data_IF_757875229359
#
_entry.id   IF_757875229359
#
_cell.length_a   1.000
_cell.length_b   1.000
_cell.length_c   1.000
_cell.angle_alpha   90.00
_cell.angle_beta   90.00
_cell.angle_gamma   90.00
#
_symmetry.space_group_name_H-M   'P 1'
#
loop_
_entity.id
_entity.type
_entity.pdbx_description
1 polymer ?
#
# COMPACT_ATOMS: atom_id res chain seq x y z
N UNK A 1 -11.75 -19.22 16.96
CA UNK A 1 -11.30 -18.05 18.05
C UNK A 1 -9.73 -18.19 18.20
N UNK A 2 -9.40 -18.71 18.28
CA UNK A 2 -7.95 -18.99 18.20
C UNK A 2 -6.64 -18.42 16.98
N UNK A 3 -7.58 -18.78 15.98
CA UNK A 3 -6.73 -18.14 14.49
C UNK A 3 -6.98 -16.33 14.69
N UNK A 4 -8.05 -16.22 14.83
CA UNK A 4 -8.33 -14.68 14.62
C UNK A 4 -6.63 -14.00 15.74
N UNK A 5 -7.04 -14.52 16.45
CA UNK A 5 -6.20 -13.85 17.83
C UNK A 5 -4.64 -14.04 16.96
N UNK A 6 -4.57 -15.49 16.61
CA UNK A 6 -2.93 -15.58 15.87
C UNK A 6 -2.67 -14.19 15.16
N UNK A 7 -3.75 -14.48 13.89
CA UNK A 7 -3.93 -13.24 12.87
C UNK A 7 -3.14 -11.74 13.26
N UNK A 8 -4.22 -11.30 14.58
CA UNK A 8 -3.53 -10.08 14.90
C UNK A 8 -1.98 -10.10 15.72
N UNK A 9 -2.04 -11.19 16.62
CA UNK A 9 -0.79 -11.67 16.52
C UNK A 9 0.71 -11.02 15.56
N UNK A 10 0.59 -11.64 14.28
CA UNK A 10 1.57 -11.34 13.42
C UNK A 10 1.22 -9.61 13.31
N UNK A 11 0.13 -8.85 13.20
CA UNK A 11 0.12 -8.23 13.09
C UNK A 11 1.22 -7.17 14.29
N UNK A 12 0.89 -7.54 15.37
CA UNK A 12 1.51 -6.75 16.26
C UNK A 12 3.21 -7.32 16.54
N UNK A 13 3.43 -8.25 16.34
CA UNK A 13 4.37 -9.08 15.80
C UNK A 13 5.55 -8.11 15.05
N UNK A 14 5.13 -8.04 13.56
CA UNK A 14 5.61 -6.71 12.47
C UNK A 14 6.35 -5.30 12.87
N UNK A 15 4.69 -4.87 13.79
CA UNK A 15 4.85 -3.40 14.13
C UNK A 15 6.14 -3.27 15.25
N UNK A 16 5.91 -4.44 16.53
CA UNK A 16 7.17 -4.37 17.25
C UNK A 16 8.76 -5.41 16.83
N UNK A 17 8.68 -5.55 15.50
CA UNK A 17 9.71 -6.10 14.82
C UNK A 17 10.32 -4.34 14.08
N UNK A 18 9.78 -4.21 13.69
CA UNK A 18 10.15 -2.54 12.78
C UNK A 18 10.48 -1.98 14.01
N UNK A 19 9.50 -1.31 15.03
CA UNK A 19 10.30 -0.77 16.02
C UNK A 19 11.04 -0.93 17.04
N UNK A 20 11.78 -2.16 17.07
CA UNK A 20 13.51 -2.78 17.42
C UNK A 20 13.95 -2.78 16.63
N UNK A 21 13.78 -2.49 15.19
CA UNK A 21 14.66 -2.49 14.03
C UNK A 21 14.29 -1.15 13.37
N UNK A 22 14.78 -0.01 14.05
CA UNK A 22 14.49 1.54 13.59
C UNK A 22 14.91 1.82 12.05
N UNK A 23 16.22 1.40 11.58
CA UNK A 23 16.56 1.67 10.46
C UNK A 23 15.61 1.60 9.33
N UNK A 24 14.81 0.27 9.33
CA UNK A 24 13.98 -0.70 8.72
C UNK A 24 12.54 0.64 8.98
N UNK A 25 12.44 0.58 10.12
CA UNK A 25 10.97 1.88 10.35
C UNK A 25 11.41 3.04 9.39
N UNK A 26 12.49 3.61 9.54
CA UNK A 26 12.61 4.68 8.39
C UNK A 26 12.50 4.52 7.15
N UNK A 27 12.94 2.92 6.24
CA UNK A 27 13.27 3.14 5.38
C UNK A 27 11.66 2.39 4.99
N UNK A 28 10.91 2.41 5.45
CA UNK A 28 9.62 2.04 5.23
C UNK A 28 8.51 3.23 4.72
N UNK A 29 9.06 4.27 5.57
CA UNK A 29 8.68 5.92 5.52
C UNK A 29 9.42 6.55 4.48
N UNK A 30 10.18 5.94 3.93
CA UNK A 30 10.74 6.88 2.87
C UNK A 30 10.51 6.78 1.49
N UNK A 31 9.58 6.26 0.30
CA UNK A 31 8.65 6.24 -0.24
C UNK A 31 7.73 7.52 -0.12
N UNK A 32 7.46 7.23 0.83
CA UNK A 32 6.06 8.72 1.43
C UNK A 32 6.82 9.70 1.18
N UNK A 33 8.29 10.13 1.97
CA UNK A 33 8.87 11.14 2.34
C UNK A 33 9.50 11.58 1.25
N UNK A 34 9.68 10.53 0.17
CA UNK A 34 10.69 11.37 -1.17
C UNK A 34 9.49 11.81 -2.20
N UNK A 35 8.16 11.12 -1.89
CA UNK A 35 7.07 11.63 -2.62
C UNK A 35 6.32 12.94 -2.36
N UNK A 36 6.43 12.91 -0.93
CA UNK A 36 5.65 14.47 -0.38
C UNK A 36 7.19 15.33 -1.04
N UNK A 37 7.97 15.23 -0.70
CA UNK A 37 8.80 16.20 -0.92
C UNK A 37 9.23 16.68 -2.49
N UNK A 38 8.64 15.28 -3.57
CA UNK A 38 8.90 15.82 -5.03
C UNK A 38 8.09 16.77 -5.41
N UNK A 39 6.47 16.13 -4.82
CA UNK A 39 5.17 16.77 -5.13
C UNK A 39 5.22 18.26 -4.19
N UNK A 40 5.39 18.38 -3.20
CA UNK A 40 6.21 19.50 -2.66
C UNK A 40 7.04 20.88 -3.15
N UNK A 41 7.99 20.04 -3.84
CA UNK A 41 8.79 20.90 -4.51
C UNK A 41 8.23 21.65 -5.94
N UNK A 42 7.70 20.35 -6.26
CA UNK A 42 7.07 20.93 -7.68
C UNK A 42 5.97 22.09 -7.79
N UNK A 43 4.98 21.84 -6.58
CA UNK A 43 4.14 22.42 -6.01
C UNK A 43 4.96 24.43 -5.99
N UNK A 44 6.10 24.38 -4.92
CA UNK A 44 6.76 25.42 -5.07
C UNK A 44 7.38 25.72 -6.45
N UNK A 45 7.56 25.54 -6.55
CA UNK A 45 8.06 25.95 -8.15
C UNK A 45 6.99 26.22 -8.82
N UNK A 46 6.23 25.77 -8.94
CA UNK A 46 4.40 26.35 -10.13
C UNK A 46 4.36 27.11 -8.99
N UNK A 47 4.08 27.22 -7.84
CA UNK A 47 3.56 28.88 -7.10
C UNK A 47 4.55 29.71 -7.46
N UNK A 48 5.37 29.59 -7.53
CA UNK A 48 6.94 30.69 -8.23
C UNK A 48 6.56 31.33 -9.92
N UNK A 49 6.30 30.24 -10.22
CA UNK A 49 6.52 29.86 -12.18
C UNK A 49 5.37 30.26 -12.74
N UNK A 50 4.15 30.06 -11.76
CA UNK A 50 2.79 30.17 -12.53
C UNK A 50 2.36 31.61 -12.83
N UNK A 51 3.10 32.75 -12.09
CA UNK A 51 2.68 33.99 -13.19
C UNK A 51 3.28 34.23 -14.33
N UNK A 52 4.64 33.86 -14.13
CA UNK A 52 5.42 33.35 -15.57
C UNK A 52 4.99 32.43 -16.50
N UNK A 53 4.27 32.16 -16.12
CA UNK A 53 4.05 30.94 -17.30
C UNK A 53 2.32 31.46 -17.52
N UNK A 54 1.49 32.19 -17.11
CA UNK A 54 0.67 33.07 -17.31
C UNK A 54 0.95 34.12 -18.37
N UNK A 55 2.02 34.99 -18.02
CA UNK A 55 2.59 36.16 -18.65
C UNK A 55 2.80 35.17 -20.25
N UNK A 56 4.02 34.34 -20.52
CA UNK A 56 4.37 33.99 -21.15
C UNK A 56 3.37 33.05 -22.90
N UNK A 57 1.93 32.83 -21.79
CA UNK A 57 0.87 32.05 -22.11
C UNK A 57 -0.15 33.06 -22.48
N UNK A 58 0.06 34.39 -22.38
CA UNK A 58 -0.60 35.49 -22.30
C UNK A 58 -0.01 37.28 -23.02
N UNK A 59 0.64 36.57 -24.61
CA UNK A 59 1.10 38.38 -25.10
C UNK A 59 0.34 38.47 -25.88
N UNK A 60 -0.75 37.87 -26.22
CA UNK A 60 -1.69 38.28 -26.92
C UNK A 60 -2.66 39.64 -25.98
N UNK A 61 -2.42 39.61 -25.06
CA UNK A 61 -3.18 40.04 -23.73
C UNK A 61 -2.01 41.52 -23.57
N UNK A 62 -1.19 41.51 -23.69
CA UNK A 62 0.00 43.06 -23.52
C UNK A 62 -0.80 44.42 -23.38
N UNK A 63 -1.54 44.35 -24.58
CA UNK A 63 -1.94 45.65 -25.08
C UNK A 63 -3.13 45.95 -24.07
N UNK A 64 -3.59 45.60 -23.29
CA UNK A 64 -5.03 45.58 -22.17
C UNK A 64 -4.54 46.14 -21.16
N UNK A 65 -5.40 47.15 -21.08
CA UNK A 65 -5.63 48.44 -20.10
C UNK A 65 -5.53 47.31 -18.83
N UNK A 66 -5.54 48.11 -17.25
CA UNK A 66 -5.77 47.62 -16.19
C UNK A 66 -7.38 47.69 -15.78
N UNK A 67 -7.95 47.31 -15.07
CA UNK A 67 -7.81 45.63 -14.16
C UNK A 67 -7.80 44.78 -15.32
N UNK A 68 -7.81 44.87 -16.92
CA UNK A 68 -8.00 43.73 -17.45
C UNK A 68 -7.34 42.79 -17.54
N UNK A 69 -6.30 43.05 -17.77
CA UNK A 69 -5.05 42.48 -17.67
C UNK A 69 -4.53 41.36 -16.28
N UNK A 70 -4.80 42.20 -15.57
CA UNK A 70 -4.26 41.43 -14.20
C UNK A 70 -5.74 40.52 -13.51
N UNK A 71 -6.39 41.08 -13.92
CA UNK A 71 -7.64 40.04 -13.96
C UNK A 71 -7.56 39.06 -14.60
N UNK A 72 -7.14 38.34 -15.68
CA UNK A 72 -6.83 37.78 -16.86
C UNK A 72 -5.56 36.72 -16.10
N UNK A 73 -4.11 37.52 -15.95
CA UNK A 73 -3.44 36.95 -15.17
C UNK A 73 -3.52 36.02 -14.03
N UNK A 74 -4.12 36.64 -12.95
CA UNK A 74 -3.89 36.50 -11.99
C UNK A 74 -5.09 35.55 -11.88
N UNK A 75 -6.03 35.65 -12.71
CA UNK A 75 -6.74 34.30 -12.55
C UNK A 75 -6.45 32.87 -13.70
N UNK A 76 -5.67 33.08 -14.16
CA UNK A 76 -4.94 31.77 -15.20
C UNK A 76 -3.92 31.51 -14.10
N UNK A 77 -2.91 32.22 -13.46
CA UNK A 77 -2.11 32.04 -12.39
C UNK A 77 -2.88 31.17 -11.49
N UNK A 78 -3.98 31.25 -10.94
CA UNK A 78 -4.55 30.64 -9.76
C UNK A 78 -5.46 29.02 -10.39
N UNK A 79 -5.78 29.48 -11.74
CA UNK A 79 -5.96 27.97 -12.53
C UNK A 79 -5.12 27.18 -12.53
N UNK A 80 -4.05 27.64 -12.92
CA UNK A 80 -2.74 26.89 -13.77
C UNK A 80 -2.38 26.23 -11.90
N UNK A 81 -1.91 27.14 -11.26
CA UNK A 81 -1.78 26.71 -9.41
C UNK A 81 -3.14 25.28 -9.22
N UNK A 82 -3.94 25.74 -9.26
CA UNK A 82 -5.19 24.71 -8.90
C UNK A 82 -5.03 23.53 -9.59
N UNK A 83 -5.10 23.57 -11.18
CA UNK A 83 -5.07 22.00 -12.00
C UNK A 83 -3.63 21.82 -11.53
N UNK A 84 -2.15 22.04 -11.18
CA UNK A 84 -1.14 21.45 -10.82
C UNK A 84 -1.54 20.96 -9.28
N UNK A 85 -2.29 21.69 -8.30
CA UNK A 85 -2.51 20.30 -7.07
C UNK A 85 -3.34 19.84 -7.13
N UNK A 86 -4.37 19.56 -8.05
CA UNK A 86 -5.72 18.63 -8.36
C UNK A 86 -4.89 17.46 -9.36
N UNK A 87 -4.07 17.80 -9.88
CA UNK A 87 -2.85 16.36 -10.54
C UNK A 87 -1.88 16.09 -9.78
N UNK A 88 -1.69 16.97 -8.72
CA UNK A 88 -0.77 16.34 -7.33
C UNK A 88 -1.56 15.33 -6.37
N UNK A 89 -2.65 15.73 -6.07
CA UNK A 89 -3.65 15.13 -5.63
C UNK A 89 -3.71 13.43 -6.03
N UNK A 90 -4.14 14.07 -7.05
CA UNK A 90 -4.60 12.37 -8.16
C UNK A 90 -3.20 11.65 -8.13
N UNK A 91 -1.78 12.13 -8.04
CA UNK A 91 -0.75 11.59 -8.84
C UNK A 91 0.08 10.71 -7.48
N UNK A 92 -0.32 11.40 -6.68
CA UNK A 92 0.46 11.57 -5.18
C UNK A 92 0.56 9.72 -5.23
N UNK A 93 -0.43 9.61 -4.95
CA UNK A 93 -0.56 7.69 -4.24
C UNK A 93 0.07 6.59 -5.43
N UNK A 94 -0.39 7.10 -6.81
CA UNK A 94 -0.15 6.33 -7.58
C UNK A 94 1.40 6.44 -7.58
N UNK A 95 2.11 7.42 -7.36
CA UNK A 95 3.79 7.09 -7.53
C UNK A 95 4.12 6.96 -6.01
N UNK A 96 3.68 7.45 -5.45
CA UNK A 96 4.23 7.09 -3.69
C UNK A 96 4.15 5.22 -3.56
N UNK A 97 3.26 4.44 -4.51
CA UNK A 97 3.17 3.24 -4.27
C UNK A 97 4.40 3.03 -5.59
N UNK A 98 4.46 3.47 -6.20
CA UNK A 98 5.37 3.02 -7.81
C UNK A 98 6.89 3.25 -6.70
N UNK A 99 7.43 4.33 -6.20
CA UNK A 99 8.34 4.42 -5.43
C UNK A 99 8.51 3.59 -4.27
N UNK A 100 7.35 2.92 -3.38
CA UNK A 100 7.25 2.63 -2.22
C UNK A 100 7.64 0.77 -2.64
N UNK A 101 7.66 0.64 -3.90
CA UNK A 101 7.81 -1.28 -4.46
C UNK A 101 9.10 -1.93 -3.55
N UNK A 102 10.09 -0.61 -4.30
CA UNK A 102 11.82 -1.84 -3.67
C UNK A 102 11.68 -1.62 -2.38
N UNK A 103 11.27 -0.40 -1.38
CA UNK A 103 11.16 -0.56 -0.06
C UNK A 103 10.75 -1.50 0.56
N UNK A 104 9.48 -1.56 0.27
CA UNK A 104 8.65 -2.92 0.54
C UNK A 104 9.63 -4.53 0.48
N UNK A 105 9.81 -4.43 -0.78
CA UNK A 105 10.34 -5.70 -0.96
C UNK A 105 11.45 -5.84 -0.08
N UNK A 106 12.87 -5.05 -0.12
CA UNK A 106 13.67 -4.66 0.77
C UNK A 106 13.51 -4.85 2.44
N UNK A 107 12.17 -4.55 2.61
CA UNK A 107 11.77 -4.80 3.85
C UNK A 107 11.82 -5.83 4.39
N UNK A 108 11.03 -6.32 3.65
CA UNK A 108 10.21 -8.12 3.67
C UNK A 108 10.98 -8.62 3.59
N UNK A 109 12.58 -8.72 2.85
CA UNK A 109 13.75 -9.52 2.96
C UNK A 109 13.99 -9.77 3.82
N UNK A 110 15.02 -8.54 4.66
CA UNK A 110 15.24 -8.58 5.89
C UNK A 110 14.53 -9.28 6.70
N UNK A 111 13.41 -8.80 6.53
CA UNK A 111 12.22 -9.69 7.57
C UNK A 111 12.58 -11.43 7.75
N UNK A 112 12.62 -11.66 6.36
CA UNK A 112 12.74 -12.98 6.06
C UNK A 112 14.06 -13.85 6.43
N UNK A 113 15.31 -12.86 5.92
CA UNK A 113 16.65 -13.20 6.73
C UNK A 113 16.70 -12.99 7.98
N UNK A 114 16.27 -12.17 8.94
CA UNK A 114 16.11 -12.28 9.89
C UNK A 114 15.56 -13.58 11.17
N UNK A 115 14.22 -13.87 10.44
CA UNK A 115 13.83 -15.25 10.59
C UNK A 115 14.15 -16.36 10.38
N UNK A 116 15.01 -16.68 9.52
CA UNK A 116 14.83 -17.59 8.85
C UNK A 116 16.55 -17.76 8.70
N UNK A 117 17.24 -17.26 8.39
CA UNK A 117 18.73 -16.91 7.39
C UNK A 117 19.01 -17.01 6.22
N UNK A 118 18.09 -17.19 4.76
CA UNK A 118 17.80 -17.03 3.75
C UNK A 118 16.82 -16.06 3.15
N UNK A 119 16.99 -15.35 1.94
CA UNK A 119 15.80 -14.77 1.44
C UNK A 119 15.59 -15.56 0.10
N UNK A 120 14.38 -15.99 -0.07
CA UNK A 120 14.53 -16.32 -1.42
C UNK A 120 14.18 -15.38 -1.94
N UNK A 121 14.81 -16.13 -3.62
CA UNK A 121 14.75 -15.24 -4.80
C UNK A 121 14.24 -15.98 -6.10
N UNK A 122 12.66 -15.28 -6.63
CA UNK A 122 12.56 -15.79 -7.72
C UNK A 122 13.47 -16.34 -8.86
N UNK A 123 13.75 -17.01 -9.00
CA UNK A 123 15.09 -17.43 -10.13
C UNK A 123 14.71 -17.38 -11.92
N UNK A 124 13.21 -16.44 -11.90
CA UNK A 124 12.79 -16.34 -13.24
C UNK A 124 13.51 -14.97 -14.11
N UNK A 125 13.04 -14.72 -15.17
CA UNK A 125 13.63 -13.93 -16.34
C UNK A 125 12.71 -12.55 -16.00
N UNK A 126 13.00 -11.32 -15.60
CA UNK A 126 12.62 -9.74 -15.58
C UNK A 126 11.22 -9.97 -16.33
N UNK A 127 11.39 -10.19 -17.42
CA UNK A 127 9.83 -10.05 -18.10
C UNK A 127 8.63 -10.64 -18.27
N UNK A 128 9.36 -12.32 -17.63
CA UNK A 128 8.57 -13.30 -17.33
C UNK A 128 7.67 -12.81 -15.89
N UNK A 129 8.36 -12.13 -14.99
CA UNK A 129 7.89 -11.93 -13.83
C UNK A 129 7.10 -10.82 -13.76
N UNK A 130 7.19 -9.96 -14.62
CA UNK A 130 6.15 -8.85 -15.11
C UNK A 130 5.09 -8.80 -15.58
N UNK A 131 5.28 -9.86 -16.70
CA UNK A 131 3.97 -10.55 -17.25
C UNK A 131 2.72 -11.63 -16.39
N UNK A 132 3.80 -11.93 -15.61
CA UNK A 132 2.89 -13.15 -14.39
C UNK A 132 2.77 -12.06 -13.42
N UNK A 133 3.25 -11.46 -12.65
CA UNK A 133 2.53 -10.49 -11.59
C UNK A 133 1.94 -9.05 -12.51
N UNK A 134 1.58 -8.84 -13.60
CA UNK A 134 0.58 -8.11 -14.64
C UNK A 134 -0.63 -8.65 -14.44
N UNK A 135 -0.55 -10.19 -14.95
CA UNK A 135 -1.76 -11.12 -15.28
C UNK A 135 -2.51 -11.28 -13.49
N UNK A 136 -1.44 -11.92 -12.86
CA UNK A 136 -2.08 -11.71 -11.60
C UNK A 136 -2.51 -10.80 -10.67
N UNK A 137 -2.48 -9.33 -10.85
CA UNK A 137 -2.67 -8.15 -10.49
C UNK A 137 -4.50 -7.81 -10.88
N UNK A 138 -4.61 -7.92 -12.55
CA UNK A 138 -5.69 -8.22 -13.29
C UNK A 138 -7.01 -8.77 -12.89
N UNK A 139 -5.89 -10.58 -12.28
CA UNK A 139 -6.99 -11.07 -11.23
C UNK A 139 -7.75 -10.90 -10.20
N UNK A 140 -6.90 -10.68 -9.50
CA UNK A 140 -6.76 -9.47 -8.09
C UNK A 140 -8.60 -8.45 -8.17
N UNK A 141 -7.63 -7.25 -9.23
CA UNK A 141 -8.80 -6.32 -9.99
C UNK A 141 -10.09 -7.07 -9.87
N UNK A 142 -10.22 -8.01 -10.95
CA UNK A 142 -11.10 -8.54 -11.16
C UNK A 142 -12.51 -9.06 -9.99
N UNK A 143 -11.73 -9.49 -8.95
CA UNK A 143 -11.86 -10.40 -7.84
C UNK A 143 -12.69 -8.89 -7.20
N UNK A 144 -12.24 -8.11 -6.52
CA UNK A 144 -12.01 -7.02 -6.22
C UNK A 144 -13.33 -6.38 -6.19
N UNK A 145 -13.82 -6.10 -7.42
CA UNK A 145 -14.98 -5.11 -8.24
C UNK A 145 -15.76 -5.96 -7.71
N UNK A 146 -15.45 -7.45 -8.20
CA UNK A 146 -16.87 -8.35 -8.24
C UNK A 146 -16.95 -8.39 -6.86
N UNK A 147 -16.73 -8.53 -5.61
CA UNK A 147 -16.80 -8.14 -4.36
C UNK A 147 -17.41 -6.69 -4.14
N UNK A 148 -16.75 -5.86 -4.83
CA UNK A 148 -17.70 -4.31 -4.33
C UNK A 148 -18.99 -4.28 -5.30
N UNK A 149 -19.28 -5.07 -6.37
CA UNK A 149 -20.60 -5.15 -6.74
C UNK A 149 -21.72 -5.45 -6.62
N UNK A 150 -21.11 -6.47 -5.90
CA UNK A 150 -21.88 -7.53 -4.79
C UNK A 150 -22.41 -6.83 -3.29
N UNK A 151 -21.25 -6.22 -2.87
CA UNK A 151 -21.67 -5.75 -1.77
C UNK A 151 -22.64 -4.43 -1.99
N UNK A 152 -22.06 -3.79 -2.96
CA UNK A 152 -22.67 -2.22 -3.21
C UNK A 152 -24.69 -2.74 -3.48
N UNK A 153 -24.65 -3.84 -4.32
CA UNK A 153 -26.05 -4.53 -4.49
C UNK A 153 -27.02 -4.98 -3.16
N UNK A 154 -25.88 -5.89 -2.20
CA UNK A 154 -26.48 -5.99 -1.18
C UNK A 154 -26.85 -4.56 -0.12
N UNK A 155 -26.03 -3.82 -0.21
CA UNK A 155 -26.12 -2.76 0.46
C UNK A 155 -27.98 -2.04 -0.03
N UNK A 156 -28.54 -2.31 -0.99
CA UNK A 156 -30.04 -2.09 -1.20
C UNK A 156 -31.18 -3.12 -0.31
N UNK A 157 -30.41 -4.04 0.49
CA UNK A 157 -31.55 -4.94 1.22
C UNK A 157 -32.18 -3.73 2.52
N UNK A 158 -32.98 -3.56 2.71
CA UNK A 158 -33.65 -2.77 3.95
C UNK A 158 -33.23 -3.48 4.94
N UNK A 159 -32.37 -2.86 6.38
CA UNK A 159 -32.57 -3.21 7.54
C UNK A 159 -31.03 -3.91 7.33
N UNK A 160 -31.22 -4.81 6.11
CA UNK A 160 -29.39 -5.64 6.15
C UNK A 160 -28.63 -5.29 5.67
N UNK A 161 -28.82 -4.28 4.87
CA UNK A 161 -28.14 -3.55 3.84
C UNK A 161 -27.26 -2.61 4.67
N UNK A 162 -27.74 -1.53 5.56
CA UNK A 162 -27.10 -1.00 6.24
C UNK A 162 -26.49 -1.57 7.50
N UNK A 163 -26.36 -2.88 7.95
CA UNK A 163 -26.08 -2.87 8.68
C UNK A 163 -25.06 -4.28 8.63
N UNK A 164 -25.20 -5.32 8.49
CA UNK A 164 -24.31 -6.84 7.98
C UNK A 164 -23.29 -6.30 6.86
N UNK A 165 -23.74 -5.62 5.73
CA UNK A 165 -22.98 -5.26 4.53
C UNK A 165 -21.55 -4.44 5.10
N UNK A 166 -21.54 -3.76 5.72
CA UNK A 166 -20.85 -2.51 6.26
C UNK A 166 -19.76 -3.32 6.55
N UNK A 167 -20.02 -4.56 7.54
CA UNK A 167 -19.56 -5.02 8.18
C UNK A 167 -18.60 -6.53 7.64
N UNK A 168 -19.34 -6.86 6.33
CA UNK A 168 -18.69 -7.66 5.36
C UNK A 168 -18.08 -6.94 4.77
N UNK A 169 -17.95 -5.34 4.03
CA UNK A 169 -16.93 -4.46 3.81
C UNK A 169 -16.14 -4.46 4.26
N UNK A 170 -15.73 -4.55 5.57
CA UNK A 170 -14.12 -4.54 6.31
C UNK A 170 -13.60 -5.82 6.41
N UNK A 171 -14.34 -7.17 6.67
CA UNK A 171 -13.61 -7.88 6.32
C UNK A 171 -13.03 -8.70 5.03
N UNK A 172 -14.31 -8.08 3.85
CA UNK A 172 -13.79 -8.07 2.65
C UNK A 172 -12.12 -7.61 2.20
N UNK A 173 -12.43 -5.74 2.47
CA UNK A 173 -11.37 -5.08 2.26
C UNK A 173 -10.29 -5.72 3.12
N UNK A 174 -10.35 -5.95 4.61
CA UNK A 174 -9.26 -6.70 5.15
C UNK A 174 -8.73 -7.96 4.63
N UNK A 175 -9.46 -8.85 4.35
CA UNK A 175 -8.97 -10.03 3.68
C UNK A 175 -8.34 -9.92 2.44
N UNK A 176 -8.74 -8.89 1.58
CA UNK A 176 -7.66 -8.40 0.15
C UNK A 176 -6.21 -7.73 0.57
N UNK A 177 -6.34 -6.96 1.89
CA UNK A 177 -5.31 -5.74 1.91
C UNK A 177 -4.02 -6.97 2.78
N UNK A 178 -4.56 -8.17 3.43
CA UNK A 178 -3.96 -9.46 3.30
C UNK A 178 -3.43 -10.22 2.63
N UNK A 179 -4.30 -10.49 1.57
CA UNK A 179 -3.62 -11.17 0.46
C UNK A 179 -2.63 -10.48 0.04
N UNK A 180 -2.59 -9.21 -0.33
CA UNK A 180 -2.22 -7.98 -0.98
C UNK A 180 -0.72 -8.09 -0.83
N UNK A 181 -0.71 -7.69 0.76
CA UNK A 181 1.09 -7.61 1.24
C UNK A 181 1.63 -8.67 2.10
N UNK A 182 0.51 -10.02 1.64
CA UNK A 182 1.16 -10.96 2.12
C UNK A 182 1.40 -11.45 0.81
N UNK A 183 1.16 -11.25 -0.23
CA UNK A 183 1.65 -11.76 -1.47
C UNK A 183 3.03 -11.36 -2.30
N UNK A 184 3.87 -10.00 -1.47
CA UNK A 184 5.36 -10.12 -1.65
C UNK A 184 5.62 -10.87 -1.39
N UNK A 185 5.72 -11.54 0.16
CA UNK A 185 6.18 -12.70 0.31
C UNK A 185 6.11 -13.84 0.15
N UNK A 186 4.85 -14.20 -0.70
CA UNK A 186 4.55 -15.37 -0.80
C UNK A 186 5.31 -15.43 -2.63
N UNK A 187 5.04 -14.55 -3.38
CA UNK A 187 6.08 -14.09 -4.79
C UNK A 187 7.17 -14.62 -4.61
N UNK A 188 7.85 -14.14 -3.84
CA UNK A 188 9.43 -13.86 -3.54
C UNK A 188 9.87 -15.38 -3.43
N UNK A 189 9.00 -16.74 -2.72
CA UNK A 189 9.16 -17.83 -2.78
C UNK A 189 8.59 -18.54 -4.24
N UNK A 190 8.40 -17.72 -5.22
CA UNK A 190 7.86 -18.58 -6.31
C UNK A 190 6.43 -18.80 -6.46
N UNK A 191 5.42 -18.96 -5.37
CA UNK A 191 4.14 -19.22 -5.58
C UNK A 191 3.40 -18.62 -6.70
N UNK A 192 2.74 -19.78 -7.24
CA UNK A 192 1.65 -19.53 -8.27
C UNK A 192 0.50 -18.80 -7.31
N UNK A 193 -0.22 -17.82 -8.30
CA UNK A 193 -1.45 -16.72 -7.96
C UNK A 193 -2.39 -18.15 -7.07
N UNK A 194 -2.48 -19.21 -7.95
CA UNK A 194 -3.95 -20.21 -7.62
C UNK A 194 -3.50 -20.79 -6.45
N UNK A 195 -1.90 -20.90 -5.99
CA UNK A 195 -1.50 -21.66 -4.77
C UNK A 195 -1.53 -20.60 -3.69
N UNK A 196 -1.35 -19.62 -3.87
CA UNK A 196 -1.58 -18.33 -2.80
C UNK A 196 -2.71 -17.92 -2.30
N UNK A 197 -3.59 -18.42 -3.31
CA UNK A 197 -5.38 -18.06 -2.96
C UNK A 197 -5.81 -19.34 -2.81
N UNK A 198 -5.12 -20.82 -2.82
CA UNK A 198 -5.62 -21.93 -1.95
C UNK A 198 -5.21 -21.66 -0.57
N UNK A 199 -3.91 -20.94 -0.20
CA UNK A 199 -3.46 -21.08 1.17
C UNK A 199 -4.27 -20.30 1.80
N UNK A 200 -4.66 -18.83 1.52
CA UNK A 200 -5.13 -18.05 1.91
C UNK A 200 -6.49 -18.73 2.42
N UNK A 201 -7.58 -18.59 1.88
CA UNK A 201 -8.58 -19.97 1.66
C UNK A 201 -8.80 -20.58 2.75
N UNK A 202 -7.84 -21.15 2.76
CA UNK A 202 -7.13 -22.29 3.85
C UNK A 202 -7.64 -21.77 5.52
N UNK A 203 -7.02 -20.20 5.82
CA UNK A 203 -6.71 -20.44 6.90
C UNK A 203 -7.57 -18.42 6.76
N UNK A 204 -8.70 -18.78 6.32
CA UNK A 204 -9.15 -17.21 6.46
C UNK A 204 -9.45 -16.90 7.75
N UNK A 205 -9.85 -17.27 9.02
CA UNK A 205 -9.48 -16.42 10.20
C UNK A 205 -8.41 -16.16 10.42
N UNK A 206 -7.16 -16.56 10.23
CA UNK A 206 -6.20 -16.37 10.04
C UNK A 206 -5.53 -14.80 9.72
N UNK A 207 -6.29 -14.89 8.24
CA UNK A 207 -6.10 -13.63 7.45
C UNK A 207 -6.84 -12.00 7.48
N UNK A 208 -8.37 -12.66 8.37
CA UNK A 208 -9.09 -11.61 8.99
C UNK A 208 -8.73 -11.13 10.29
N UNK A 209 -7.88 -11.82 11.13
CA UNK A 209 -7.28 -11.69 12.12
C UNK A 209 -6.25 -10.82 12.30
N UNK A 210 -5.74 -10.82 10.93
CA UNK A 210 -4.55 -9.91 10.54
C UNK A 210 -5.13 -8.70 10.06
N UNK A 211 -5.91 -8.68 8.67
CA UNK A 211 -6.52 -7.96 7.67
C UNK A 211 -7.61 -6.94 8.15
N UNK A 212 -8.42 -7.36 9.19
CA UNK A 212 -9.45 -6.45 9.70
C UNK A 212 -9.05 -5.43 10.44
N UNK A 213 -8.39 -5.77 11.27
CA UNK A 213 -7.50 -4.51 12.19
C UNK A 213 -6.88 -3.66 11.80
N UNK A 214 -5.75 -4.41 10.84
CA UNK A 214 -4.92 -3.25 9.85
C UNK A 214 -5.67 -2.61 8.78
N UNK A 215 -6.86 -3.34 8.52
CA UNK A 215 -7.67 -2.09 7.53
C UNK A 215 -8.40 -1.06 7.93
N UNK A 216 -8.57 -1.33 9.55
CA UNK A 216 -9.76 -0.51 10.04
C UNK A 216 -8.54 0.59 10.51
N UNK A 217 -7.50 0.29 11.35
CA UNK A 217 -6.61 1.14 11.52
C UNK A 217 -6.25 2.57 10.57
N UNK A 218 -6.03 1.77 8.86
CA UNK A 218 -5.82 2.37 7.84
C UNK A 218 -6.92 3.39 7.55
N UNK A 219 -8.22 3.29 7.94
CA UNK A 219 -8.95 4.12 8.04
C UNK A 219 -8.47 6.02 8.91
N UNK A 220 -8.03 5.52 9.88
CA UNK A 220 -7.04 6.72 10.52
C UNK A 220 -6.34 7.17 9.81
N UNK A 221 -6.01 8.86 9.25
CA UNK A 221 -5.54 9.41 8.61
C UNK A 221 -4.42 9.25 8.58
N UNK A 222 -3.09 9.40 8.27
CA UNK A 222 -1.30 9.27 8.89
C UNK A 222 -0.78 7.95 9.50
N UNK A 223 -2.08 7.47 10.14
CA UNK A 223 -1.76 6.39 10.81
C UNK A 223 -1.41 5.29 9.55
N UNK A 224 -1.69 4.89 9.02
CA UNK A 224 -2.03 4.29 7.54
C UNK A 224 -0.08 4.57 7.26
N UNK A 225 0.19 5.71 6.98
CA UNK A 225 1.74 5.71 6.47
C UNK A 225 2.89 5.15 7.88
N UNK A 226 2.60 5.59 8.90
CA UNK A 226 3.47 4.60 10.39
C UNK A 226 3.15 3.41 10.39
N UNK A 227 2.25 2.83 10.00
CA UNK A 227 1.96 1.31 10.43
C UNK A 227 2.06 0.24 9.13
N UNK A 228 1.93 0.94 7.73
CA UNK A 228 2.41 0.01 6.50
C UNK A 228 4.14 -0.81 6.58
N UNK A 229 5.25 -0.12 7.24
CA UNK A 229 6.06 -0.57 7.26
C UNK A 229 5.79 -2.07 8.19
N UNK A 230 5.46 -1.73 9.08
CA UNK A 230 5.22 -3.03 10.06
C UNK A 230 4.18 -3.74 10.01
N UNK A 231 3.26 -3.56 9.01
CA UNK A 231 2.42 -4.00 8.31
C UNK A 231 3.20 -5.00 7.24
N UNK A 232 3.83 -4.42 6.13
CA UNK A 232 4.55 -5.51 5.55
C UNK A 232 5.53 -6.79 6.19
N UNK A 233 6.25 -5.99 7.72
CA UNK A 233 6.72 -7.01 8.15
C UNK A 233 6.00 -8.23 9.01
N UNK A 234 4.67 -7.58 9.56
CA UNK A 234 4.03 -8.80 9.74
C UNK A 234 3.08 -9.40 8.42
N UNK A 235 3.07 -8.96 7.92
CA UNK A 235 2.44 -9.98 6.22
C UNK A 235 3.46 -10.88 5.86
N UNK A 236 4.98 -10.39 6.04
CA UNK A 236 6.06 -11.36 5.84
C UNK A 236 6.18 -12.70 7.13
N UNK A 237 5.90 -12.34 8.45
CA UNK A 237 5.93 -13.04 9.59
C UNK A 237 4.42 -13.99 9.19
N UNK A 238 3.61 -13.38 8.37
CA UNK A 238 2.49 -14.20 8.60
C UNK A 238 2.54 -14.97 7.41
N UNK A 239 3.09 -14.88 6.35
CA UNK A 239 3.28 -15.87 5.04
C UNK A 239 4.13 -16.96 6.09
N UNK A 240 5.16 -16.87 6.61
CA UNK A 240 6.19 -17.58 6.92
C UNK A 240 5.10 -18.88 7.59
N UNK A 241 4.92 -18.72 8.75
CA UNK A 241 3.76 -19.34 9.42
C UNK A 241 3.03 -19.95 8.55
N UNK A 242 2.41 -19.41 7.59
CA UNK A 242 1.41 -19.97 6.63
C UNK A 242 2.24 -21.39 5.84
N UNK A 243 3.58 -20.92 5.68
CA UNK A 243 4.09 -22.40 5.07
C UNK A 243 5.02 -23.30 5.99
N UNK A 244 4.55 -22.75 7.79
CA UNK A 244 5.27 -23.68 8.56
C UNK A 244 6.58 -23.30 8.72
N UNK A 245 7.00 -22.22 8.38
CA UNK A 245 8.71 -21.46 8.54
C UNK A 245 8.69 -20.98 9.67
N UNK A 246 8.13 -21.63 10.89
CA UNK A 246 8.69 -20.89 12.28
C UNK A 246 9.80 -20.77 12.63
N UNK A 247 10.22 -19.60 13.31
CA UNK A 247 11.37 -19.62 13.87
C UNK A 247 11.83 -20.88 14.43
N UNK A 248 13.25 -21.76 13.79
CA UNK A 248 14.28 -22.41 14.73
C UNK A 248 14.10 -21.71 16.23
N UNK A 249 13.12 -21.78 17.19
CA UNK A 249 13.92 -21.12 18.48
C UNK A 249 15.40 -21.63 18.77
N UNK A 250 16.43 -20.59 19.32
CA UNK A 250 17.56 -21.07 19.76
C UNK A 250 17.76 -22.51 20.34
N UNK A 251 17.89 -23.33 19.64
CA UNK A 251 18.29 -24.42 20.40
C UNK A 251 19.65 -24.30 21.53
N UNK A 252 19.15 -24.49 22.83
CA UNK A 252 20.20 -24.10 23.72
C UNK A 252 21.90 -24.80 23.56
N UNK A 253 23.15 -24.40 23.48
CA UNK A 253 24.42 -25.06 23.15
C UNK A 253 23.85 -26.29 24.12
N UNK A 254 24.43 -27.51 23.70
CA UNK A 254 24.59 -28.77 24.41
C UNK A 254 25.48 -28.36 25.38
N UNK A 255 24.69 -28.32 26.91
CA UNK A 255 25.35 -28.21 28.48
C UNK A 255 26.46 -28.73 28.49
N UNK A 256 27.59 -28.27 29.00
CA UNK A 256 28.92 -29.23 29.50
C UNK A 256 28.61 -30.58 29.88
#
# INVERSE_FOLDING_TARGET
MRDLGAGLGHLIKGQRWVVRHGRWFGLGLLPGLITLVLYAGALVGLGYGAGDLADWATPFADDWSSPWLGLLRNTLTVLVFAFGLFLAVITFTAVTLLVGQPFYESLSEEVDRAEGGKAPESGLPLWRELWISARDSVRILVRVALYAVLLFALGFVPVAGQTVVPLLGFCVTGYFLAEELTAVALQRRGMALKERLALLRGRRLLILGFGVPLGLAFLVPFVAVFLMPGAVAGATLLARSLLGEESVGTVPPPRP
#
